data_IF_805134558321
#
_entry.id   IF_805134558321
#
_cell.length_a   1.000
_cell.length_b   1.000
_cell.length_c   1.000
_cell.angle_alpha   90.00
_cell.angle_beta   90.00
_cell.angle_gamma   90.00
#
_symmetry.space_group_name_H-M   'P 1'
#
loop_
_entity.id
_entity.type
_entity.pdbx_description
1 polymer ?
#
# COMPACT_ATOMS: atom_id res chain seq x y z
N UNK A 1 -10.92 45.58 -28.55
CA UNK A 1 -11.62 45.10 -27.58
C UNK A 1 -11.44 43.66 -28.06
N UNK A 2 -11.33 43.08 -29.45
CA UNK A 2 -10.84 41.60 -29.13
C UNK A 2 -9.97 40.68 -28.67
N UNK A 3 -8.83 41.61 -28.63
CA UNK A 3 -7.51 41.24 -27.78
C UNK A 3 -7.73 40.63 -26.11
N UNK A 4 -9.21 42.28 -25.37
CA UNK A 4 -9.27 41.83 -24.08
C UNK A 4 -10.66 40.62 -23.92
N UNK A 5 -10.93 40.55 -24.85
CA UNK A 5 -11.74 39.04 -24.96
C UNK A 5 -11.13 37.43 -25.16
N UNK A 6 -9.86 38.08 -25.86
CA UNK A 6 -9.03 36.52 -25.56
C UNK A 6 -8.42 35.95 -24.15
N UNK A 7 -8.04 37.63 -23.93
CA UNK A 7 -7.48 37.42 -22.30
C UNK A 7 -8.16 36.62 -21.49
N UNK A 8 -9.71 37.63 -21.02
CA UNK A 8 -10.79 36.91 -20.22
C UNK A 8 -11.05 35.33 -21.18
N UNK A 9 -10.87 35.21 -21.23
CA UNK A 9 -11.53 33.51 -22.06
C UNK A 9 -10.13 32.78 -21.68
N UNK A 10 -8.83 32.70 -21.86
CA UNK A 10 -7.66 32.11 -21.33
C UNK A 10 -7.50 32.37 -19.55
N UNK A 11 -8.13 33.35 -19.00
CA UNK A 11 -8.17 33.73 -17.81
C UNK A 11 -9.04 32.44 -17.30
N UNK A 12 -10.37 32.41 -17.78
CA UNK A 12 -11.48 31.60 -17.11
C UNK A 12 -11.19 30.15 -17.26
N UNK A 13 -10.55 30.02 -18.47
CA UNK A 13 -9.55 28.61 -18.40
C UNK A 13 -8.89 27.75 -17.37
N UNK A 14 -7.74 28.99 -16.84
CA UNK A 14 -7.39 28.46 -16.02
C UNK A 14 -7.82 28.20 -14.72
N UNK A 15 -8.82 28.46 -14.44
CA UNK A 15 -9.85 28.04 -13.03
C UNK A 15 -10.17 26.74 -12.89
N UNK A 16 -10.43 26.31 -14.39
CA UNK A 16 -11.22 24.55 -14.10
C UNK A 16 -9.79 23.57 -14.03
N UNK A 17 -9.10 24.09 -13.26
CA UNK A 17 -8.00 22.90 -13.20
C UNK A 17 -8.37 22.82 -10.89
N UNK A 18 -9.43 21.91 -11.15
CA UNK A 18 -9.30 21.52 -9.90
C UNK A 18 -8.07 20.28 -9.56
N UNK A 19 -7.40 20.23 -8.61
CA UNK A 19 -6.41 19.43 -8.39
C UNK A 19 -7.14 18.34 -7.94
N UNK A 20 -6.74 17.14 -8.93
CA UNK A 20 -6.90 15.81 -8.71
C UNK A 20 -6.64 15.12 -7.32
N UNK A 21 -7.44 15.54 -6.33
CA UNK A 21 -7.01 14.98 -4.53
C UNK A 21 -6.74 13.37 -4.59
N UNK A 22 -5.54 12.85 -5.29
CA UNK A 22 -5.09 11.74 -5.09
C UNK A 22 -5.02 11.33 -4.06
N UNK A 23 -5.77 10.33 -3.56
CA UNK A 23 -6.11 9.86 -2.11
C UNK A 23 -4.27 9.33 -1.69
N UNK A 24 -3.86 9.76 -0.39
CA UNK A 24 -2.35 9.71 -0.37
C UNK A 24 -2.71 8.53 0.09
N UNK A 25 -1.48 7.49 0.06
CA UNK A 25 -0.86 6.48 0.63
C UNK A 25 -0.01 6.48 2.04
N UNK A 26 -0.75 5.71 2.96
CA UNK A 26 -0.06 5.98 4.35
C UNK A 26 0.48 4.57 4.46
N UNK A 27 1.46 4.83 5.08
CA UNK A 27 2.43 3.67 6.22
C UNK A 27 1.17 3.28 7.63
N UNK A 28 0.94 2.19 7.25
CA UNK A 28 0.53 1.46 8.55
C UNK A 28 0.94 0.55 9.21
N UNK A 29 2.05 -0.06 8.83
CA UNK A 29 2.80 -1.08 9.47
C UNK A 29 4.58 -1.08 9.14
N UNK A 30 5.47 -1.56 9.95
CA UNK A 30 6.57 -1.85 9.43
C UNK A 30 7.29 -3.18 9.83
N UNK A 31 7.63 -3.93 9.41
CA UNK A 31 8.75 -4.85 9.76
C UNK A 31 10.03 -5.25 9.31
N UNK A 32 11.08 -5.28 10.21
CA UNK A 32 12.26 -5.90 9.44
C UNK A 32 12.18 -7.45 9.57
N UNK A 33 12.72 -8.47 8.79
CA UNK A 33 12.27 -9.81 8.22
C UNK A 33 13.63 -10.24 8.36
N UNK A 34 14.44 -11.37 9.16
CA UNK A 34 15.28 -12.12 9.06
C UNK A 34 14.89 -13.07 7.86
N UNK A 35 15.97 -13.74 7.14
CA UNK A 35 16.44 -14.28 6.15
C UNK A 35 16.13 -15.76 5.87
N UNK A 36 16.09 -16.18 7.61
CA UNK A 36 16.41 -17.30 8.37
C UNK A 36 14.59 -17.82 8.38
N UNK A 37 13.46 -17.26 8.29
CA UNK A 37 12.68 -17.14 8.72
C UNK A 37 11.52 -17.31 7.32
N UNK A 38 10.39 -18.60 7.56
CA UNK A 38 9.33 -18.50 6.39
C UNK A 38 8.10 -17.56 6.38
N UNK A 39 7.72 -17.22 7.83
CA UNK A 39 6.51 -17.05 8.06
C UNK A 39 6.51 -15.64 8.99
N UNK A 40 6.20 -14.06 8.49
CA UNK A 40 6.65 -13.31 9.70
C UNK A 40 4.78 -12.24 9.85
N UNK A 41 4.80 -12.27 10.92
CA UNK A 41 3.69 -11.20 11.22
C UNK A 41 4.09 -9.85 12.06
N UNK A 42 3.20 -8.77 11.07
CA UNK A 42 3.24 -7.56 11.04
C UNK A 42 2.30 -7.42 12.03
N UNK A 43 2.12 -7.18 13.34
CA UNK A 43 1.22 -7.41 14.03
C UNK A 43 1.13 -5.72 14.71
N UNK A 44 2.17 -5.28 14.35
CA UNK A 44 2.06 -3.46 14.74
C UNK A 44 1.51 -2.59 13.50
N UNK A 45 0.27 -2.83 13.47
CA UNK A 45 -0.78 -2.06 12.70
C UNK A 45 -1.27 -0.87 13.62
N UNK A 46 -0.63 0.09 14.46
CA UNK A 46 -1.34 1.03 15.26
C UNK A 46 -1.36 2.50 14.52
N UNK A 47 -2.76 2.84 14.63
CA UNK A 47 -2.48 4.28 14.98
C UNK A 47 -4.62 3.98 14.24
N UNK A 48 -5.02 5.34 14.33
CA UNK A 48 -6.62 5.54 13.91
C UNK A 48 -7.25 5.51 12.35
N UNK A 49 -5.82 4.77 11.42
CA UNK A 49 -5.87 4.17 10.12
C UNK A 49 -6.19 2.81 9.55
N UNK A 50 -7.03 2.21 10.64
CA UNK A 50 -7.53 0.84 10.36
C UNK A 50 -8.57 0.56 9.05
N UNK A 51 -8.82 1.98 8.78
CA UNK A 51 -10.12 1.69 7.47
C UNK A 51 -9.40 1.96 6.38
N UNK A 52 -9.09 0.88 5.66
CA UNK A 52 -8.24 1.15 4.19
C UNK A 52 -8.81 0.28 3.13
N UNK A 53 -8.77 0.69 2.02
CA UNK A 53 -9.60 0.35 0.56
C UNK A 53 -8.54 -0.58 -0.32
N UNK A 54 -7.14 -0.66 0.05
CA UNK A 54 -6.53 -1.14 -0.36
C UNK A 54 -5.08 -1.17 0.25
N UNK A 55 -4.23 -2.06 -0.12
CA UNK A 55 -2.95 -2.09 1.02
C UNK A 55 -1.62 -2.78 -0.48
N UNK A 56 -0.87 -2.19 -0.13
CA UNK A 56 0.50 -2.76 -0.92
C UNK A 56 1.75 -2.93 0.10
N UNK A 57 2.81 -3.55 -0.56
CA UNK A 57 3.59 -3.81 0.51
C UNK A 57 5.09 -3.15 -0.48
N UNK A 58 6.19 -2.17 0.71
CA UNK A 58 6.76 -1.82 -0.21
C UNK A 58 8.54 -2.86 0.58
N UNK A 59 9.26 -3.18 -0.14
CA UNK A 59 10.47 -3.44 0.25
C UNK A 59 11.24 -2.51 0.42
N UNK A 60 12.08 -2.15 1.43
CA UNK A 60 12.90 -0.77 1.49
C UNK A 60 14.38 -1.73 1.37
N UNK A 61 14.39 -2.87 1.98
CA UNK A 61 15.89 -3.04 2.19
C UNK A 61 15.65 -4.91 2.01
N UNK A 62 16.20 -5.72 0.78
CA UNK A 62 16.21 -7.03 0.29
C UNK A 62 15.45 -7.12 -0.75
N UNK A 63 15.56 -8.12 -1.53
CA UNK A 63 14.36 -8.67 -2.46
C UNK A 63 13.52 -9.87 -1.94
N UNK A 64 12.51 -10.13 -2.06
CA UNK A 64 11.65 -10.99 -1.02
C UNK A 64 11.31 -10.94 -2.39
N UNK A 65 10.39 -12.41 -2.34
CA UNK A 65 9.00 -13.27 -3.16
C UNK A 65 7.95 -13.36 -1.84
N UNK A 66 7.28 -12.55 -2.35
CA UNK A 66 6.18 -13.00 -1.42
C UNK A 66 5.10 -14.18 -2.18
N UNK A 67 4.63 -15.32 -1.04
CA UNK A 67 4.15 -16.46 -1.48
C UNK A 67 2.54 -16.43 -0.79
N UNK A 68 2.28 -15.69 -0.07
CA UNK A 68 0.97 -15.30 0.99
C UNK A 68 0.81 -14.33 1.69
N UNK A 69 -0.24 -13.50 1.40
CA UNK A 69 -0.85 -12.67 2.28
C UNK A 69 -1.75 -12.96 3.26
N UNK A 70 -2.00 -12.81 4.02
CA UNK A 70 -3.50 -13.01 5.03
C UNK A 70 -3.66 -11.38 5.99
N UNK A 71 -4.66 -10.87 5.75
CA UNK A 71 -4.83 -9.67 6.25
C UNK A 71 -6.10 -10.19 7.01
N UNK A 72 -6.28 -9.97 8.78
CA UNK A 72 -7.11 -10.21 9.78
C UNK A 72 -7.95 -8.79 10.03
N UNK A 73 -8.93 -8.89 10.27
CA UNK A 73 -9.99 -8.04 10.67
C UNK A 73 -10.38 -7.63 12.10
N UNK A 74 -11.17 -7.28 12.61
CA UNK A 74 -11.79 -6.13 14.10
C UNK A 74 -12.85 -7.51 14.42
N UNK A 75 -13.77 -7.93 13.07
CA UNK A 75 -14.09 -8.98 13.87
C UNK A 75 -13.76 -10.57 13.34
N UNK A 76 -12.31 -10.80 13.45
CA UNK A 76 -11.60 -11.79 13.16
C UNK A 76 -12.18 -12.53 11.62
N UNK A 77 -12.54 -12.25 10.90
CA UNK A 77 -12.64 -12.50 9.53
C UNK A 77 -11.17 -12.79 9.10
N UNK A 78 -11.08 -12.81 8.09
CA UNK A 78 -9.45 -13.31 7.02
C UNK A 78 -10.03 -12.43 5.83
N UNK A 79 -9.13 -12.44 5.14
CA UNK A 79 -8.69 -12.33 3.45
C UNK A 79 -7.54 -12.72 3.20
N UNK A 80 -7.02 -13.67 2.42
CA UNK A 80 -6.30 -14.27 1.50
C UNK A 80 -5.91 -13.84 0.51
N UNK A 81 -4.65 -13.52 0.55
CA UNK A 81 -4.64 -13.06 -1.30
C UNK A 81 -3.31 -13.59 -1.39
N UNK A 82 -3.16 -14.30 -2.91
CA UNK A 82 -2.26 -14.83 -3.38
C UNK A 82 -1.06 -13.61 -4.11
N UNK A 83 -0.20 -13.57 -4.05
CA UNK A 83 0.71 -12.47 -5.18
C UNK A 83 0.60 -12.60 -6.58
N UNK A 84 0.60 -11.24 -6.67
CA UNK A 84 0.10 -10.52 -8.16
C UNK A 84 1.75 -10.51 -9.13
N UNK A 85 1.63 -11.34 -10.21
CA UNK A 85 2.51 -11.83 -10.92
C UNK A 85 3.72 -12.18 -10.59
N UNK A 86 4.78 -12.03 -10.36
CA UNK A 86 6.22 -13.15 -10.34
C UNK A 86 5.93 -13.30 -8.76
N UNK A 87 5.94 -12.16 -7.68
CA UNK A 87 5.13 -12.05 -6.31
C UNK A 87 6.78 -11.00 -5.65
N UNK A 88 7.34 -11.37 -6.75
CA UNK A 88 9.15 -10.85 -6.37
C UNK A 88 8.68 -8.96 -6.22
N UNK A 89 9.17 -8.64 -5.04
CA UNK A 89 9.39 -7.28 -4.75
C UNK A 89 10.62 -6.77 -4.30
N UNK A 90 11.39 -6.65 -5.47
CA UNK A 90 12.31 -5.94 -5.44
C UNK A 90 12.94 -4.71 -4.86
N UNK A 91 13.88 -4.64 -3.98
CA UNK A 91 14.70 -3.72 -3.34
C UNK A 91 14.51 -2.07 -3.65
N UNK A 92 13.56 -1.36 -3.24
CA UNK A 92 12.97 -0.27 -3.15
C UNK A 92 11.84 0.28 -4.31
N UNK A 93 11.60 -0.76 -4.06
CA UNK A 93 9.82 -1.18 -5.03
C UNK A 93 8.41 -1.44 -4.16
N UNK A 94 7.29 -1.44 -4.90
CA UNK A 94 6.08 -1.67 -4.02
C UNK A 94 5.72 -2.61 -5.25
N UNK A 95 5.07 -3.77 -4.44
CA UNK A 95 4.22 -4.61 -4.63
C UNK A 95 2.79 -4.28 -5.48
N UNK A 96 2.25 -4.88 -6.68
CA UNK A 96 0.83 -4.33 -6.94
C UNK A 96 -0.42 -4.34 -5.98
N UNK A 97 -0.96 -3.47 -5.77
CA UNK A 97 -1.83 -3.50 -4.61
C UNK A 97 -3.30 -4.18 -4.74
N UNK A 98 -3.57 -4.64 -3.19
CA UNK A 98 -4.77 -5.32 -3.11
C UNK A 98 -6.15 -4.89 -2.64
N UNK A 99 -7.13 -5.09 -3.02
CA UNK A 99 -8.52 -4.31 -2.49
C UNK A 99 -8.75 -5.56 -1.45
N UNK A 100 -8.81 -4.43 -0.10
CA UNK A 100 -9.60 -5.04 0.96
C UNK A 100 -11.09 -5.01 0.81
N UNK A 101 -11.51 -5.87 1.98
CA UNK A 101 -13.04 -6.03 2.47
C UNK A 101 -13.52 -4.41 2.47
N UNK A 102 -14.51 -3.77 2.22
CA UNK A 102 -15.19 -2.85 2.74
C UNK A 102 -15.24 -2.62 3.92
N UNK A 103 -15.61 -0.95 4.79
CA UNK A 103 -15.29 -1.30 5.98
C UNK A 103 -15.51 -2.04 7.22
N UNK A 104 -14.73 -2.61 7.01
CA UNK A 104 -13.75 -3.16 7.94
C UNK A 104 -11.86 -2.95 8.55
N UNK A 105 -12.15 -2.99 9.76
CA UNK A 105 -11.01 -2.17 10.59
C UNK A 105 -9.29 -3.48 10.20
N UNK A 106 -8.58 -3.17 9.90
CA UNK A 106 -7.81 -4.35 9.53
C UNK A 106 -6.64 -4.30 10.96
N UNK A 107 -6.52 -5.70 11.57
CA UNK A 107 -5.86 -5.94 12.98
C UNK A 107 -4.23 -6.54 12.97
N UNK A 108 -4.19 -7.38 11.51
CA UNK A 108 -3.20 -8.19 11.27
C UNK A 108 -2.56 -7.95 9.79
N UNK A 109 -1.36 -8.18 9.71
CA UNK A 109 -0.78 -8.89 8.56
C UNK A 109 0.21 -9.94 8.77
N UNK A 110 -0.27 -11.35 8.41
CA UNK A 110 0.72 -12.26 8.38
C UNK A 110 1.59 -12.30 6.74
N UNK A 111 2.07 -12.74 6.44
CA UNK A 111 3.15 -12.60 4.99
C UNK A 111 3.90 -13.73 4.94
N UNK A 112 3.87 -14.68 4.08
CA UNK A 112 4.75 -15.42 3.93
C UNK A 112 5.44 -15.39 3.02
N UNK A 113 7.15 -15.59 2.71
CA UNK A 113 7.96 -14.93 1.56
C UNK A 113 8.90 -16.11 1.80
N UNK A 114 9.76 -16.03 0.54
CA UNK A 114 10.64 -16.41 0.31
C UNK A 114 11.91 -15.12 0.27
N UNK A 115 13.16 -15.34 0.52
CA UNK A 115 14.01 -14.54 -0.05
C UNK A 115 15.08 -14.66 -1.37
N UNK A 116 15.23 -14.27 -2.06
CA UNK A 116 15.45 -13.89 -3.48
C UNK A 116 17.02 -13.38 -3.09
N UNK A 117 18.03 -13.98 -3.38
CA UNK A 117 19.36 -13.39 -3.70
C UNK A 117 20.55 -13.88 -2.94
N UNK A 118 21.40 -13.32 -3.35
CA UNK A 118 23.10 -14.30 -2.60
C UNK A 118 22.92 -12.99 -0.78
N UNK A 119 22.50 -14.54 -0.10
CA UNK A 119 22.24 -13.88 1.40
C UNK A 119 23.54 -13.01 1.64
N UNK A 120 24.85 -12.85 1.10
CA UNK A 120 25.93 -12.12 1.11
C UNK A 120 26.05 -11.15 1.16
N UNK A 121 24.96 -10.25 0.49
CA UNK A 121 24.57 -8.49 0.12
C UNK A 121 24.04 -8.33 1.08
N UNK A 122 22.64 -8.74 1.66
CA UNK A 122 21.59 -8.69 2.51
C UNK A 122 20.99 -9.74 3.21
N UNK A 123 21.35 -9.82 4.60
CA UNK A 123 20.87 -10.59 5.97
C UNK A 123 19.37 -11.01 6.10
N UNK A 124 18.93 -9.34 5.95
CA UNK A 124 17.57 -9.12 6.32
C UNK A 124 16.90 -8.46 5.10
N UNK A 125 15.92 -8.18 5.70
CA UNK A 125 14.49 -7.55 4.64
C UNK A 125 13.88 -6.51 5.40
N UNK A 126 13.69 -4.77 4.99
CA UNK A 126 12.71 -4.33 5.47
C UNK A 126 11.51 -4.26 4.84
N UNK A 127 10.15 -4.90 5.16
CA UNK A 127 8.95 -4.76 4.84
C UNK A 127 7.77 -3.81 5.13
N UNK A 128 7.47 -2.58 4.60
CA UNK A 128 6.58 -1.68 5.24
C UNK A 128 5.20 -2.25 4.38
N UNK A 129 4.12 -1.86 5.00
CA UNK A 129 2.96 -1.87 4.24
C UNK A 129 1.95 -0.36 4.61
N UNK A 130 1.82 -0.49 3.36
CA UNK A 130 1.01 1.05 2.66
C UNK A 130 -0.40 0.82 2.39
N UNK A 131 -1.11 1.39 3.32
CA UNK A 131 -2.76 1.46 2.98
C UNK A 131 -3.32 2.84 1.91
N UNK A 132 -4.65 2.74 2.02
CA UNK A 132 -5.17 3.67 0.93
C UNK A 132 -6.00 4.10 1.84
N UNK A 133 -6.04 5.14 2.48
CA UNK A 133 -7.38 5.47 3.01
C UNK A 133 -8.57 4.95 2.60
N UNK A 134 -10.18 5.04 3.35
CA UNK A 134 -11.07 5.05 2.99
C UNK A 134 -11.73 6.27 2.76
N UNK A 135 -12.06 6.95 1.27
CA UNK A 135 -12.99 8.03 1.08
C UNK A 135 -14.00 7.74 0.91
N UNK A 136 -14.64 7.72 2.15
CA UNK A 136 -16.51 8.18 2.24
C UNK A 136 -16.45 9.75 1.18
N UNK A 137 -16.78 9.03 -0.10
CA UNK A 137 -17.33 10.31 -0.79
C UNK A 137 -18.27 11.10 0.19
N UNK A 138 -18.18 12.55 0.56
CA UNK A 138 -19.26 12.82 1.82
C UNK A 138 -20.21 13.75 0.78
N UNK A 139 -21.53 13.04 0.85
CA UNK A 139 -22.84 13.09 0.07
C UNK A 139 -23.41 11.34 -0.56
N UNK A 140 -23.76 10.89 -0.13
CA UNK A 140 -24.98 9.90 -0.46
C UNK A 140 -25.76 10.23 0.70
#
# INVERSE_FOLDING_TARGET
MKIYLLLLFIFLMASLVAPAQSEEWIKIGDKTIGFSEKTQHIKNIKGEKRQVSKIKLNSTQGNIKLTRLVVTYEDGSESEFKPKGTGIIPKGTSSLSWNLSKDKELTDIAMEYETIGNVVVSKRGKIEVWGKPWSRKKGD
#
